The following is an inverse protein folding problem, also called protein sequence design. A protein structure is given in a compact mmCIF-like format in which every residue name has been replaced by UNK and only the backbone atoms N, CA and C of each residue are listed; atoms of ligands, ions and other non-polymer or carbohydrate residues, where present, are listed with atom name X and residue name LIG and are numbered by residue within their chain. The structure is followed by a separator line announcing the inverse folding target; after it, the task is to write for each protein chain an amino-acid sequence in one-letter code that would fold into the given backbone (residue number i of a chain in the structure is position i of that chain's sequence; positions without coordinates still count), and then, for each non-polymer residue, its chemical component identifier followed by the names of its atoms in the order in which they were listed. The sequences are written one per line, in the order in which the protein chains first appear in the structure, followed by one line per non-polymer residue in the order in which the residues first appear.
data_IF_624096418556
#
_entry.id   IF_624096418556
#
_cell.length_a   1.000
_cell.length_b   1.000
_cell.length_c   1.000
_cell.angle_alpha   90.00
_cell.angle_beta   90.00
_cell.angle_gamma   90.00
#
_symmetry.space_group_name_H-M   'P 1'
#
loop_
_entity.id
_entity.type
_entity.pdbx_description
1 polymer ?
#
# COMPACT_ATOMS: atom_id res chain seq x y z
N UNK A 1 -27.68 54.59 -63.94
CA UNK A 1 -26.35 54.47 -64.11
C UNK A 1 -25.34 54.76 -62.36
N UNK A 2 -24.79 53.50 -62.72
CA UNK A 2 -23.90 53.50 -61.41
C UNK A 2 -24.18 54.02 -60.31
N UNK A 3 -23.17 53.15 -59.32
CA UNK A 3 -24.29 51.97 -58.30
C UNK A 3 -23.46 52.68 -56.61
N UNK A 4 -24.04 51.95 -55.74
CA UNK A 4 -23.11 51.41 -54.28
C UNK A 4 -23.48 52.35 -53.32
N UNK A 5 -23.72 52.45 -52.34
CA UNK A 5 -23.01 51.51 -50.97
C UNK A 5 -23.83 50.89 -50.28
N UNK A 6 -23.34 49.84 -49.68
CA UNK A 6 -24.17 48.99 -48.62
C UNK A 6 -23.17 49.40 -47.34
N UNK A 7 -23.27 50.44 -46.46
CA UNK A 7 -22.94 50.77 -45.11
C UNK A 7 -22.54 49.36 -43.89
N UNK A 8 -21.96 47.99 -44.28
CA UNK A 8 -21.51 47.49 -43.56
C UNK A 8 -20.41 47.78 -42.41
N UNK A 9 -20.70 48.09 -41.29
CA UNK A 9 -19.90 48.88 -40.27
C UNK A 9 -19.62 48.05 -38.79
N UNK A 10 -18.48 47.38 -38.63
CA UNK A 10 -18.22 47.10 -37.79
C UNK A 10 -19.12 46.18 -36.22
N UNK A 11 -19.33 45.18 -36.36
CA UNK A 11 -19.49 44.43 -35.53
C UNK A 11 -19.11 42.74 -35.67
N UNK A 12 -17.25 43.11 -35.32
CA UNK A 12 -16.60 42.13 -36.12
C UNK A 12 -15.17 42.09 -35.93
N UNK A 13 -14.49 42.33 -34.26
CA UNK A 13 -13.32 42.05 -33.77
C UNK A 13 -13.03 42.32 -32.12
N UNK A 14 -14.03 41.90 -31.58
CA UNK A 14 -13.92 42.23 -29.88
C UNK A 14 -14.18 40.96 -29.12
N UNK A 15 -13.92 39.57 -29.89
CA UNK A 15 -14.45 38.17 -29.41
C UNK A 15 -13.05 37.08 -29.83
N UNK A 16 -11.98 37.56 -30.09
CA UNK A 16 -11.07 36.34 -30.45
C UNK A 16 -9.91 36.33 -29.48
N UNK A 17 -9.84 37.49 -28.24
CA UNK A 17 -8.67 37.99 -27.34
C UNK A 17 -9.10 37.25 -26.08
N UNK A 18 -9.89 37.03 -25.36
CA UNK A 18 -10.22 36.30 -24.28
C UNK A 18 -9.99 34.74 -24.29
N UNK A 19 -9.99 34.41 -25.13
CA UNK A 19 -10.17 33.09 -24.92
C UNK A 19 -8.74 32.22 -25.06
N UNK A 20 -7.49 33.13 -25.17
CA UNK A 20 -6.37 32.35 -24.92
C UNK A 20 -5.58 32.67 -23.13
N UNK A 21 -6.22 32.41 -22.37
CA UNK A 21 -6.16 32.44 -20.85
C UNK A 21 -6.68 31.29 -20.52
N UNK A 22 -7.31 30.44 -20.73
CA UNK A 22 -8.45 29.57 -19.96
C UNK A 22 -7.61 27.82 -20.32
N UNK A 23 -6.43 28.06 -20.76
CA UNK A 23 -5.70 25.92 -20.74
C UNK A 23 -4.63 26.57 -19.97
N UNK A 24 -4.51 26.73 -18.27
CA UNK A 24 -3.43 27.10 -18.02
C UNK A 24 -3.59 27.05 -16.18
N UNK A 25 -5.21 26.07 -16.19
CA UNK A 25 -5.59 26.20 -14.78
C UNK A 25 -4.71 24.24 -14.88
N UNK A 26 -3.06 24.43 -14.69
CA UNK A 26 -2.41 23.25 -14.41
C UNK A 26 -3.12 22.52 -13.19
N UNK A 27 -4.01 21.70 -14.10
CA UNK A 27 -4.59 20.39 -12.48
C UNK A 27 -3.74 19.86 -12.09
N UNK A 28 -3.31 20.26 -11.10
CA UNK A 28 -3.15 19.72 -9.36
C UNK A 28 -3.15 18.27 -9.22
N UNK A 29 -3.51 17.90 -9.88
CA UNK A 29 -3.80 16.57 -9.68
C UNK A 29 -3.52 15.14 -10.40
N UNK A 30 -2.23 14.65 -10.01
CA UNK A 30 -1.42 13.89 -10.06
C UNK A 30 -2.18 12.78 -10.97
N UNK A 31 -1.93 12.09 -12.31
CA UNK A 31 -2.89 10.39 -12.31
C UNK A 31 -2.98 9.99 -11.20
N UNK A 32 -4.55 9.36 -11.25
CA UNK A 32 -5.04 9.00 -10.27
C UNK A 32 -5.24 7.19 -10.47
N UNK A 33 -4.43 6.85 -9.96
CA UNK A 33 -4.51 4.80 -9.56
C UNK A 33 -5.56 4.39 -8.91
N UNK A 34 -6.42 4.05 -9.17
CA UNK A 34 -7.57 2.93 -8.27
C UNK A 34 -6.88 1.59 -7.65
N UNK A 35 -5.93 1.67 -6.72
CA UNK A 35 -5.59 -0.39 -6.33
C UNK A 35 -6.54 -0.97 -5.16
N UNK A 36 -7.19 -1.99 -5.82
CA UNK A 36 -8.15 -2.50 -4.64
C UNK A 36 -7.79 -3.55 -3.99
N UNK A 37 -7.71 -3.90 -3.10
CA UNK A 37 -7.20 -5.11 -2.40
C UNK A 37 -7.97 -6.35 -2.86
N UNK A 38 -9.39 -6.25 -3.35
CA UNK A 38 -10.35 -7.84 -3.78
C UNK A 38 -9.41 -7.89 -5.15
N UNK A 39 -8.56 -6.97 -5.80
CA UNK A 39 -7.95 -7.79 -6.98
C UNK A 39 -7.04 -7.67 -6.95
N UNK A 40 -6.38 -7.75 -6.15
CA UNK A 40 -4.91 -8.33 -5.61
C UNK A 40 -4.72 -10.04 -5.64
N UNK A 41 -4.02 -10.12 -6.48
CA UNK A 41 -3.41 -11.35 -6.47
C UNK A 41 -1.93 -12.13 -6.76
N UNK A 42 -1.98 -12.84 -5.58
CA UNK A 42 0.09 -12.95 -5.29
C UNK A 42 0.91 -13.24 -6.80
N UNK A 43 1.50 -12.76 -7.52
CA UNK A 43 2.29 -13.08 -8.85
C UNK A 43 3.53 -13.66 -8.30
N UNK A 44 4.03 -14.19 -7.42
CA UNK A 44 5.54 -14.82 -6.98
C UNK A 44 4.71 -16.22 -7.16
N UNK A 45 5.72 -17.14 -7.07
CA UNK A 45 5.55 -18.92 -6.98
C UNK A 45 5.59 -19.17 -5.75
N UNK A 46 4.35 -19.64 -5.16
CA UNK A 46 4.23 -20.44 -3.70
C UNK A 46 5.36 -20.98 -2.95
N UNK A 47 6.46 -21.79 -4.15
CA UNK A 47 7.31 -22.63 -3.85
C UNK A 47 8.43 -21.82 -3.38
N UNK A 48 8.41 -20.59 -3.90
CA UNK A 48 9.68 -19.23 -3.46
C UNK A 48 9.49 -19.43 -1.71
N UNK A 49 8.27 -19.48 -1.49
CA UNK A 49 7.97 -19.23 0.27
C UNK A 49 7.55 -20.42 1.06
N UNK A 50 7.90 -21.38 0.26
CA UNK A 50 7.62 -23.03 0.51
C UNK A 50 7.59 -22.98 1.99
N UNK A 51 8.42 -22.52 2.51
CA UNK A 51 8.95 -22.89 4.56
C UNK A 51 7.79 -22.14 5.21
N UNK A 52 6.65 -21.34 4.65
CA UNK A 52 5.46 -20.89 5.19
C UNK A 52 4.80 -22.15 4.81
N UNK A 53 4.53 -23.20 4.24
CA UNK A 53 3.90 -24.33 4.10
C UNK A 53 3.43 -24.88 5.14
N UNK A 54 2.05 -25.36 5.48
CA UNK A 54 1.66 -25.65 6.81
C UNK A 54 1.70 -24.66 8.09
N UNK A 55 2.74 -23.98 8.24
CA UNK A 55 2.94 -22.91 9.22
C UNK A 55 1.52 -22.49 9.36
N UNK A 56 1.47 -22.02 10.78
CA UNK A 56 0.20 -21.38 11.87
C UNK A 56 0.66 -20.42 11.92
N UNK A 57 0.17 -19.02 11.63
CA UNK A 57 0.04 -17.82 11.94
C UNK A 57 -0.88 -16.85 12.38
N UNK A 58 -0.78 -15.86 13.29
CA UNK A 58 -1.96 -14.87 13.32
C UNK A 58 -1.37 -14.12 12.67
N UNK A 59 -2.18 -12.86 12.19
CA UNK A 59 -1.82 -11.39 11.12
C UNK A 59 -2.53 -10.85 12.28
N UNK A 60 -1.57 -9.84 12.80
CA UNK A 60 -1.82 -8.79 13.77
C UNK A 60 -2.40 -7.56 12.64
N UNK A 61 -2.95 -6.28 13.26
CA UNK A 61 -3.44 -5.16 12.69
C UNK A 61 -2.36 -4.72 12.08
N UNK A 62 -2.20 -4.14 10.70
CA UNK A 62 -1.24 -3.24 10.19
C UNK A 62 -0.94 -1.80 10.60
N UNK A 63 0.30 -1.54 10.66
CA UNK A 63 -0.04 0.52 11.50
C UNK A 63 0.56 1.44 10.13
N UNK A 64 0.18 1.96 9.95
CA UNK A 64 0.48 3.23 8.97
C UNK A 64 1.21 4.08 9.86
N UNK A 65 2.62 4.69 10.06
CA UNK A 65 3.44 5.34 10.23
C UNK A 65 3.84 6.56 9.67
N UNK A 66 3.74 6.12 7.95
CA UNK A 66 4.23 6.78 6.85
C UNK A 66 3.88 8.43 6.45
N UNK A 67 5.20 9.01 6.95
CA UNK A 67 4.97 10.60 6.97
C UNK A 67 4.32 11.02 5.38
N UNK A 68 4.86 10.22 4.07
CA UNK A 68 4.58 10.55 2.94
C UNK A 68 3.39 9.81 2.88
N UNK A 69 2.62 9.62 3.19
CA UNK A 69 1.39 8.75 2.69
C UNK A 69 -0.39 9.75 3.36
N UNK A 70 -1.24 9.06 3.29
CA UNK A 70 -2.64 9.73 3.40
C UNK A 70 -3.64 8.88 3.93
N UNK A 71 -4.34 8.44 4.56
CA UNK A 71 -5.00 7.22 5.13
C UNK A 71 -5.40 6.40 3.56
N UNK A 72 -5.92 6.50 2.84
CA UNK A 72 -6.70 6.10 1.60
C UNK A 72 -5.57 6.04 0.51
N UNK A 73 -4.19 6.80 0.38
CA UNK A 73 -3.15 7.32 -0.34
C UNK A 73 -1.72 7.01 -0.40
N UNK A 74 -1.30 6.39 -1.50
CA UNK A 74 0.59 6.90 -1.72
C UNK A 74 0.74 7.25 -3.16
N UNK A 75 1.70 7.38 -2.83
CA UNK A 75 2.23 8.58 -4.55
C UNK A 75 3.50 7.87 -4.85
N UNK A 76 3.88 8.55 -6.14
CA UNK A 76 5.21 8.30 -6.62
C UNK A 76 5.98 9.79 -5.90
N UNK A 77 7.87 9.20 -5.91
CA UNK A 77 7.89 10.21 -5.27
C UNK A 77 8.28 11.13 -5.58
N UNK A 78 7.75 11.67 -6.68
CA UNK A 78 7.53 12.81 -7.58
C UNK A 78 6.18 13.85 -7.27
N UNK A 79 5.82 12.78 -6.67
CA UNK A 79 3.86 13.51 -6.50
C UNK A 79 2.84 13.31 -7.43
N UNK A 80 3.60 12.86 -8.68
CA UNK A 80 2.27 13.04 -10.40
C UNK A 80 1.54 11.67 -9.79
N UNK A 81 1.51 10.83 -9.74
CA UNK A 81 0.53 9.38 -9.51
C UNK A 81 0.29 9.86 -8.00
N UNK A 82 -0.74 9.40 -8.23
CA UNK A 82 -2.02 9.52 -7.16
C UNK A 82 -2.52 7.75 -6.88
N UNK A 83 -2.18 6.98 -5.88
CA UNK A 83 -2.56 5.54 -6.04
C UNK A 83 -3.40 5.83 -4.99
N UNK A 84 -4.40 5.40 -5.24
CA UNK A 84 -6.01 5.69 -4.47
C UNK A 84 -6.40 4.06 -4.12
N UNK A 85 -6.56 3.99 -2.70
CA UNK A 85 -7.17 2.38 -2.07
C UNK A 85 -8.56 2.40 -1.72
N UNK A 86 -9.31 1.24 -1.95
CA UNK A 86 -10.58 1.46 -1.79
C UNK A 86 -10.60 1.15 0.44
N UNK A 87 -9.42 0.53 0.65
CA UNK A 87 -9.57 0.28 2.43
C UNK A 87 -8.72 1.49 2.57
N UNK A 88 -8.64 2.12 4.29
CA UNK A 88 -7.53 2.35 4.90
C UNK A 88 -5.77 1.53 4.45
N UNK A 89 -4.60 2.64 4.55
CA UNK A 89 -3.78 1.66 3.98
C UNK A 89 -3.17 0.23 4.39
N UNK A 90 -3.40 0.68 6.01
CA UNK A 90 -3.10 -0.46 7.03
C UNK A 90 -4.11 -1.61 6.33
N UNK A 91 -5.33 -1.66 5.97
CA UNK A 91 -6.27 -2.31 5.99
C UNK A 91 -6.23 -3.59 4.12
N UNK A 92 -5.53 -2.06 3.07
CA UNK A 92 -5.13 -2.40 2.01
C UNK A 92 -3.82 -3.48 2.37
N UNK A 93 -3.00 -3.23 2.50
CA UNK A 93 -1.88 -3.96 2.92
C UNK A 93 -1.98 -5.42 3.70
N UNK A 94 -2.37 -5.15 5.00
CA UNK A 94 -2.73 -6.60 5.53
C UNK A 94 -4.03 -7.42 4.82
N UNK A 95 -4.55 -7.41 3.78
CA UNK A 95 -5.74 -8.27 2.96
C UNK A 95 -4.60 -8.31 1.89
N UNK A 96 -3.99 -7.89 1.39
CA UNK A 96 -2.73 -8.00 0.08
C UNK A 96 -1.88 -9.23 1.38
N UNK A 97 -1.18 -8.66 2.23
CA UNK A 97 -0.22 -10.32 3.19
C UNK A 97 -1.08 -11.29 3.86
N UNK A 98 -2.02 -11.03 3.45
CA UNK A 98 -3.17 -12.14 4.16
C UNK A 98 -3.34 -13.33 2.96
N UNK A 99 -3.93 -12.31 1.40
CA UNK A 99 -4.04 -13.89 0.71
C UNK A 99 -2.38 -13.88 0.32
N UNK A 100 -1.29 -13.56 0.42
CA UNK A 100 0.12 -13.95 0.03
C UNK A 100 0.51 -14.80 1.20
N UNK A 101 0.56 -14.56 2.39
CA UNK A 101 0.26 -15.82 3.44
C UNK A 101 -0.49 -17.06 2.93
N UNK A 102 -1.73 -17.02 2.67
CA UNK A 102 -2.31 -18.29 2.48
C UNK A 102 -1.46 -18.74 1.00
N UNK A 103 -1.60 -17.59 -0.04
CA UNK A 103 -0.97 -17.97 -1.72
C UNK A 103 0.44 -19.61 -1.02
N UNK A 104 1.40 -18.95 -0.01
CA UNK A 104 2.82 -19.14 0.28
C UNK A 104 2.33 -20.87 1.38
N UNK A 105 1.00 -20.83 1.40
CA UNK A 105 0.48 -22.27 2.02
C UNK A 105 0.27 -22.24 3.57
N UNK A 106 0.60 -21.33 3.95
CA UNK A 106 -0.10 -20.50 5.69
C UNK A 106 -1.27 -20.73 5.82
N UNK A 107 -1.71 -21.58 7.21
CA UNK A 107 -2.88 -20.86 7.76
C UNK A 107 -3.07 -19.99 8.79
N UNK A 108 -3.84 -18.96 8.41
CA UNK A 108 -3.82 -17.42 8.92
C UNK A 108 -4.85 -18.28 9.97
N UNK A 109 -5.19 -17.87 11.52
CA UNK A 109 -5.89 -18.72 12.43
C UNK A 109 -6.25 -17.21 13.41
N UNK A 110 -7.20 -17.27 13.74
CA UNK A 110 -8.10 -15.95 14.27
C UNK A 110 -7.16 -15.76 15.96
N UNK A 111 -7.34 -15.07 16.52
CA UNK A 111 -7.24 -15.02 17.92
C UNK A 111 -7.89 -15.69 18.86
N UNK A 112 -7.54 -16.27 20.07
CA UNK A 112 -8.13 -16.88 21.11
C UNK A 112 -8.77 -15.70 21.94
N UNK A 113 -10.48 -15.55 22.53
CA UNK A 113 -10.59 -14.85 23.29
C UNK A 113 -10.22 -16.05 24.81
N UNK A 114 -9.62 -15.02 26.05
CA UNK A 114 -10.48 -14.05 26.80
C UNK A 114 -9.79 -12.71 26.93
N UNK A 115 -10.32 -11.80 27.75
CA UNK A 115 -10.01 -10.46 27.83
C UNK A 115 -8.71 -10.57 28.72
N UNK A 116 -7.03 -10.04 27.67
CA UNK A 116 -5.88 -9.80 28.06
C UNK A 116 -5.60 -9.00 29.21
N UNK A 117 -5.71 -9.28 30.61
CA UNK A 117 -5.28 -8.94 31.86
C UNK A 117 -4.12 -9.10 32.20
N UNK A 118 -2.99 -8.23 31.71
CA UNK A 118 -1.61 -8.27 32.10
C UNK A 118 -1.02 -6.89 31.76
N UNK A 119 -0.08 -6.89 32.74
CA UNK A 119 0.45 -5.17 32.73
C UNK A 119 1.89 -5.42 31.50
N UNK A 120 1.76 -4.94 30.22
CA UNK A 120 2.39 -5.22 29.23
C UNK A 120 3.11 -3.89 29.00
N UNK A 121 4.52 -4.17 28.74
CA UNK A 121 5.30 -2.61 28.38
C UNK A 121 5.25 -2.54 27.53
N UNK A 122 3.82 -2.14 26.43
CA UNK A 122 3.34 -1.42 25.19
C UNK A 122 3.74 0.28 25.17
N UNK A 123 4.17 0.91 26.33
CA UNK A 123 4.47 2.18 26.19
C UNK A 123 5.66 2.62 25.36
N UNK A 124 6.24 2.23 25.01
CA UNK A 124 7.31 2.81 24.37
C UNK A 124 7.25 2.28 22.55
N UNK A 125 5.80 3.07 21.95
CA UNK A 125 5.62 3.15 20.84
C UNK A 125 5.27 1.88 20.07
N UNK A 126 5.59 1.07 20.57
CA UNK A 126 4.93 -0.30 19.82
C UNK A 126 3.34 -0.64 19.99
N UNK A 127 2.44 -1.32 19.07
CA UNK A 127 0.71 -1.06 19.17
C UNK A 127 0.78 -2.23 20.57
N UNK A 128 -0.28 -1.98 21.31
CA UNK A 128 -0.37 -2.99 22.54
C UNK A 128 -1.26 -4.24 21.60
N UNK A 129 -0.98 -5.46 21.57
CA UNK A 129 -1.49 -6.60 21.68
C UNK A 129 -3.24 -6.17 21.98
N UNK A 130 -4.01 -6.46 20.76
CA UNK A 130 -5.56 -6.47 21.16
C UNK A 130 -5.76 -7.41 22.25
N UNK A 131 -6.94 -7.03 23.15
CA UNK A 131 -7.80 -7.38 24.57
C UNK A 131 -7.85 -9.32 24.15
N UNK A 132 -7.17 -9.85 22.62
CA UNK A 132 -7.21 -10.83 21.93
C UNK A 132 -6.46 -11.52 21.93
N UNK A 133 -5.84 -12.76 22.57
CA UNK A 133 -4.53 -13.27 22.43
C UNK A 133 -4.52 -14.54 21.38
N UNK A 134 -3.06 -14.13 20.63
CA UNK A 134 -2.68 -15.52 19.39
C UNK A 134 -3.04 -16.98 20.44
N UNK A 135 -3.74 -17.61 19.75
CA UNK A 135 -2.93 -18.75 20.02
C UNK A 135 -1.74 -19.41 20.40
N UNK A 136 -1.92 -20.60 21.72
CA UNK A 136 -0.12 -20.65 22.45
C UNK A 136 0.77 -21.25 21.46
N UNK A 137 1.83 -20.95 21.12
CA UNK A 137 3.10 -21.26 20.01
C UNK A 137 2.77 -21.06 18.92
N UNK A 138 1.85 -20.10 18.49
CA UNK A 138 1.52 -19.67 17.10
C UNK A 138 1.96 -18.62 17.26
N UNK A 139 3.38 -17.92 15.90
CA UNK A 139 3.63 -16.90 16.46
C UNK A 139 2.36 -15.83 15.53
N UNK A 140 2.42 -14.49 15.96
CA UNK A 140 1.61 -13.54 15.63
C UNK A 140 2.95 -12.46 14.79
N UNK A 141 2.58 -11.85 13.52
CA UNK A 141 3.08 -11.32 13.04
C UNK A 141 2.23 -9.80 12.66
N UNK A 142 3.08 -8.62 12.98
CA UNK A 142 2.99 -7.59 13.09
C UNK A 142 3.74 -6.38 12.20
N UNK A 143 2.85 -5.54 10.84
CA UNK A 143 3.53 -4.85 10.07
C UNK A 143 3.24 -3.13 10.56
N UNK A 144 4.70 -2.33 10.33
CA UNK A 144 4.56 -0.72 10.41
C UNK A 144 4.72 -0.59 9.41
N UNK A 145 4.79 0.28 8.59
CA UNK A 145 4.86 1.23 7.36
C UNK A 145 5.22 2.53 7.85
N UNK A 146 6.60 2.36 7.25
CA UNK A 146 7.43 3.33 7.62
C UNK A 146 7.75 4.48 6.55
N UNK A 147 8.02 4.46 5.10
CA UNK A 147 7.56 4.90 4.04
C UNK A 147 6.53 4.27 2.85
N UNK A 148 5.89 4.86 1.98
CA UNK A 148 5.20 4.38 1.01
C UNK A 148 5.15 5.04 -0.11
N UNK A 149 5.94 4.68 -1.38
CA UNK A 149 5.91 5.66 -2.65
C UNK A 149 5.72 4.48 -3.39
N UNK A 150 5.40 4.41 -4.97
CA UNK A 150 5.12 3.32 -6.17
C UNK A 150 6.18 2.72 -6.41
N UNK A 151 7.74 3.29 -5.65
CA UNK A 151 8.92 2.63 -6.12
C UNK A 151 9.45 2.10 -4.46
N UNK A 152 9.08 2.66 -3.61
CA UNK A 152 9.87 2.19 -2.51
C UNK A 152 8.63 1.54 -1.39
N UNK A 153 8.78 0.78 -0.53
CA UNK A 153 8.00 0.32 0.68
C UNK A 153 9.29 -0.08 1.58
N UNK A 154 8.80 1.07 2.76
CA UNK A 154 9.73 0.53 3.93
C UNK A 154 9.14 0.34 5.33
N UNK A 155 9.34 -0.82 5.99
CA UNK A 155 8.47 -1.32 6.94
C UNK A 155 9.10 -1.50 8.05
N UNK A 156 8.51 -2.12 9.35
CA UNK A 156 8.85 -2.84 10.50
C UNK A 156 8.13 -3.94 10.63
N UNK A 157 8.61 -5.15 10.54
CA UNK A 157 8.10 -5.75 11.31
C UNK A 157 8.15 -6.41 12.21
N UNK A 158 7.36 -7.04 13.23
CA UNK A 158 7.37 -7.98 14.48
C UNK A 158 6.84 -9.27 14.59
N UNK A 159 7.72 -10.12 15.18
CA UNK A 159 7.29 -11.38 15.80
C UNK A 159 6.78 -11.93 17.19
N UNK A 160 5.79 -11.55 17.26
CA UNK A 160 5.31 -12.03 19.48
C UNK A 160 4.92 -13.90 19.01
N UNK A 161 5.69 -14.07 20.29
CA UNK A 161 5.20 -15.75 20.76
C UNK A 161 4.76 -15.70 21.93
N UNK A 162 3.77 -16.11 22.55
CA UNK A 162 3.04 -16.02 23.50
C UNK A 162 3.08 -14.42 24.34
N UNK A 163 2.78 -13.47 23.51
CA UNK A 163 2.97 -12.46 24.04
C UNK A 163 4.36 -11.45 23.77
N UNK A 164 5.16 -12.23 23.57
CA UNK A 164 6.74 -11.94 23.63
C UNK A 164 7.65 -11.87 22.26
N UNK A 165 8.05 -10.65 22.56
CA UNK A 165 8.52 -10.46 21.23
C UNK A 165 9.60 -11.19 20.63
N UNK A 166 10.05 -11.82 19.81
CA UNK A 166 10.83 -12.77 19.39
C UNK A 166 11.86 -12.04 17.91
N UNK A 167 11.47 -11.46 17.58
CA UNK A 167 11.74 -10.66 16.36
C UNK A 167 11.16 -9.27 16.49
N UNK A 168 12.27 -8.62 15.48
CA UNK A 168 12.05 -7.28 14.95
C UNK A 168 13.13 -6.92 14.70
N UNK A 169 12.68 -6.63 12.79
CA UNK A 169 13.79 -5.95 12.07
C UNK A 169 12.52 -5.23 10.72
N UNK A 170 13.54 -4.04 10.40
CA UNK A 170 13.09 -2.86 9.15
C UNK A 170 13.35 -3.69 7.93
N UNK A 171 12.85 -3.67 7.04
CA UNK A 171 12.47 -3.65 5.75
C UNK A 171 12.36 -2.78 4.87
N UNK A 172 13.06 -2.98 3.70
CA UNK A 172 12.89 -1.90 2.25
C UNK A 172 12.67 -3.03 1.40
N UNK A 173 11.98 -2.50 0.45
CA UNK A 173 11.60 -3.10 -0.67
C UNK A 173 11.49 -2.05 -1.76
N UNK A 174 12.55 -2.02 -2.69
CA UNK A 174 12.21 -1.36 -3.78
C UNK A 174 12.13 -1.79 -5.26
N UNK A 175 11.52 -1.20 -6.30
CA UNK A 175 11.59 -1.12 -7.37
C UNK A 175 11.73 -0.12 -8.33
N UNK A 176 12.51 -0.97 -9.69
CA UNK A 176 12.99 1.11 -10.81
C UNK A 176 11.61 1.96 -10.91
N UNK A 177 11.60 3.18 -11.20
CA UNK A 177 10.46 3.81 -12.18
C UNK A 177 9.65 3.37 -13.00
N UNK A 178 8.08 3.25 -13.22
CA UNK A 178 7.38 2.60 -13.96
C UNK A 178 7.84 2.96 -15.40
N UNK A 179 7.73 2.22 -16.55
CA UNK A 179 7.79 3.11 -17.75
C UNK A 179 7.18 3.35 -18.62
N UNK A 180 5.41 3.07 -17.99
CA UNK A 180 4.11 2.94 -18.65
C UNK A 180 3.60 4.82 -17.67
N UNK A 181 2.68 5.00 -18.14
CA UNK A 181 1.68 5.71 -17.67
C UNK A 181 0.24 5.25 -17.89
N UNK A 182 0.37 4.35 -18.64
CA UNK A 182 -1.01 3.18 -18.70
C UNK A 182 -1.55 3.45 -17.15
N UNK A 183 -2.87 3.58 -16.56
CA UNK A 183 -3.09 3.06 -15.66
C UNK A 183 -3.42 1.58 -15.03
N UNK A 184 -3.59 0.90 -15.83
CA UNK A 184 -3.61 -0.69 -15.54
C UNK A 184 -2.27 -1.15 -15.42
N UNK A 185 -1.23 -0.82 -15.92
CA UNK A 185 -0.06 -1.52 -16.12
C UNK A 185 0.74 -0.42 -14.83
N UNK A 186 0.46 1.05 -14.15
CA UNK A 186 0.62 1.25 -12.67
C UNK A 186 -0.29 0.47 -11.82
N UNK A 187 -1.51 0.16 -11.93
CA UNK A 187 -2.12 -0.52 -11.11
C UNK A 187 -1.36 -1.92 -10.92
N UNK A 188 -1.39 -2.81 -11.70
CA UNK A 188 -0.14 -4.22 -12.09
C UNK A 188 0.79 -3.97 -11.25
N UNK A 189 1.49 -2.74 -11.37
CA UNK A 189 2.97 -2.49 -10.76
C UNK A 189 3.12 -2.43 -9.31
N UNK A 190 1.64 -1.66 -8.64
CA UNK A 190 1.03 -1.74 -7.26
C UNK A 190 1.33 -2.76 -6.67
N UNK A 191 0.76 -3.94 -7.71
CA UNK A 191 0.27 -5.28 -6.71
C UNK A 191 1.91 -5.54 -6.73
N UNK A 192 2.94 -5.46 -7.70
CA UNK A 192 4.22 -6.38 -7.84
C UNK A 192 4.67 -5.36 -6.96
N UNK A 193 4.81 -4.50 -6.13
CA UNK A 193 5.39 -3.94 -5.05
C UNK A 193 5.10 -4.59 -3.74
N UNK A 194 3.85 -5.06 -3.26
CA UNK A 194 3.42 -5.99 -2.51
C UNK A 194 4.25 -7.42 -2.47
N UNK A 195 4.20 -8.32 -3.48
CA UNK A 195 4.75 -9.15 -3.84
C UNK A 195 6.19 -8.78 -3.12
N UNK A 196 6.57 -8.14 -4.07
CA UNK A 196 8.48 -7.64 -3.46
C UNK A 196 8.67 -7.50 -2.04
N UNK A 197 7.51 -6.46 -1.11
CA UNK A 197 7.53 -6.24 0.14
C UNK A 197 7.59 -7.81 0.78
N UNK A 198 6.06 -8.28 0.54
CA UNK A 198 6.11 -10.14 1.01
C UNK A 198 7.28 -10.97 0.59
N UNK A 199 7.86 -11.16 -0.51
CA UNK A 199 9.07 -11.97 -0.84
C UNK A 199 10.15 -11.23 -0.06
N UNK A 200 10.72 -9.79 0.25
CA UNK A 200 11.72 -9.60 0.50
C UNK A 200 11.61 -10.31 2.14
N UNK A 201 10.39 -10.12 2.53
CA UNK A 201 10.24 -10.33 4.26
C UNK A 201 10.29 -11.89 4.57
N UNK A 202 9.68 -12.33 3.42
CA UNK A 202 9.45 -14.12 3.36
C UNK A 202 11.18 -14.80 3.08
N UNK A 203 11.56 -14.75 2.15
CA UNK A 203 13.18 -15.00 2.09
C UNK A 203 14.34 -14.85 3.00
N UNK A 204 13.69 -13.80 4.20
CA UNK A 204 14.45 -13.47 5.56
C UNK A 204 14.70 -14.58 6.02
N UNK A 205 15.92 -15.36 6.50
CA UNK A 205 16.01 -16.71 7.21
C UNK A 205 15.72 -15.85 8.79
N UNK A 206 16.04 -15.14 9.25
CA UNK A 206 16.11 -14.57 10.49
C UNK A 206 14.54 -14.29 10.80
N UNK A 207 13.59 -13.88 10.23
CA UNK A 207 12.08 -13.95 9.86
C UNK A 207 11.50 -15.74 9.90
N UNK A 208 12.57 -16.30 9.12
CA UNK A 208 12.27 -17.95 9.18
C UNK A 208 12.22 -18.30 10.18
N UNK A 209 12.88 -18.25 11.15
CA UNK A 209 13.48 -18.85 12.45
C UNK A 209 12.09 -18.60 13.62
N UNK A 210 12.01 -17.15 13.36
CA UNK A 210 11.01 -16.97 14.50
C UNK A 210 9.39 -17.15 14.22
N UNK A 211 9.16 -17.77 13.14
CA UNK A 211 7.86 -18.63 13.30
C UNK A 211 7.82 -19.54 13.45
#
# INVERSE_FOLDING_TARGET
MKPNSIKFWKTGAALLIAMLFLVGCGAAGGVKVAVQQDKYSPGFRAADAGRLKGKRIVLASFINRADNTKTWNFYSPDKKLVYETSAPLESFFWECYSKAFKHAGARIVDYQGTAYRGPGPWWWGGPAPTAATAPKGVPEIQLVLTSVTDQEVRFQVYVFRDGVEKFRKDYQAAMPPGASQDVKDLEQRAYALVDLTFTTLVRDRDFQKAL
#
